data_IF_499625858543
#
_entry.id   IF_499625858543
#
_cell.length_a   1.000
_cell.length_b   1.000
_cell.length_c   1.000
_cell.angle_alpha   90.00
_cell.angle_beta   90.00
_cell.angle_gamma   90.00
#
_symmetry.space_group_name_H-M   'P 1'
#
loop_
_entity.id
_entity.type
_entity.pdbx_description
1 polymer ?
#
# COMPACT_ATOMS: atom_id res chain seq x y z
N UNK A 1 -100.23 25.29 4.45
CA UNK A 1 -99.13 26.20 5.41
C UNK A 1 -98.07 24.67 5.18
N UNK A 2 -98.57 23.60 6.03
CA UNK A 2 -97.81 22.94 6.53
C UNK A 2 -96.97 22.11 5.15
N UNK A 3 -97.87 21.60 4.05
CA UNK A 3 -97.08 20.95 3.29
C UNK A 3 -95.78 21.62 2.26
N UNK A 4 -95.75 23.00 2.43
CA UNK A 4 -95.04 23.78 1.56
C UNK A 4 -93.59 23.73 2.43
N UNK A 5 -93.61 23.61 3.67
CA UNK A 5 -92.74 23.64 4.54
C UNK A 5 -92.07 22.50 4.87
N UNK A 6 -92.57 21.11 4.57
CA UNK A 6 -92.18 19.81 4.39
C UNK A 6 -91.32 19.81 3.15
N UNK A 7 -92.01 20.05 2.11
CA UNK A 7 -90.67 20.22 0.81
C UNK A 7 -90.03 21.14 1.01
N UNK A 8 -89.88 22.15 1.68
CA UNK A 8 -89.05 22.79 1.84
C UNK A 8 -87.75 22.35 3.19
N UNK A 9 -88.07 21.69 4.08
CA UNK A 9 -87.09 20.83 4.76
C UNK A 9 -86.76 20.00 4.09
N UNK A 10 -87.43 19.23 3.43
CA UNK A 10 -86.85 17.71 2.52
C UNK A 10 -85.75 18.27 1.25
N UNK A 11 -86.10 19.16 0.56
CA UNK A 11 -84.98 19.96 -0.39
C UNK A 11 -83.89 20.51 -0.02
N UNK A 12 -84.14 21.11 1.63
CA UNK A 12 -82.56 21.75 2.23
C UNK A 12 -81.96 20.48 2.54
N UNK A 13 -82.40 19.59 3.33
CA UNK A 13 -81.91 18.21 3.63
C UNK A 13 -81.06 17.56 2.58
N UNK A 14 -82.09 17.28 1.34
CA UNK A 14 -81.59 16.66 0.10
C UNK A 14 -79.76 17.60 -0.48
N UNK A 15 -79.81 18.92 -0.13
CA UNK A 15 -78.91 19.60 -0.60
C UNK A 15 -77.40 19.68 0.20
N UNK A 16 -77.98 19.38 1.59
CA UNK A 16 -77.12 19.27 2.49
C UNK A 16 -76.28 18.23 2.58
N UNK A 17 -77.02 17.14 2.09
CA UNK A 17 -76.74 15.70 1.84
C UNK A 17 -76.05 15.48 0.56
N UNK A 18 -76.15 16.53 -0.38
CA UNK A 18 -75.31 16.50 -1.39
C UNK A 18 -73.87 17.21 -1.33
N UNK A 19 -74.12 18.61 -0.62
CA UNK A 19 -72.82 18.95 -0.18
C UNK A 19 -72.26 18.11 0.65
N UNK A 20 -72.37 17.43 1.71
CA UNK A 20 -71.52 16.49 2.62
C UNK A 20 -70.83 15.39 1.73
N UNK A 21 -71.56 14.89 0.47
CA UNK A 21 -70.84 13.96 -0.02
C UNK A 21 -70.21 14.40 -1.58
N UNK A 22 -70.31 15.59 -1.92
CA UNK A 22 -69.09 15.69 -2.48
C UNK A 22 -68.40 16.32 -1.65
N UNK A 23 -67.86 17.19 -0.54
CA UNK A 23 -67.39 17.59 0.23
C UNK A 23 -66.17 16.38 0.79
N UNK A 24 -66.91 15.00 1.36
CA UNK A 24 -66.14 13.60 1.50
C UNK A 24 -65.63 13.04 0.24
N UNK A 25 -66.04 13.61 -0.95
CA UNK A 25 -65.49 12.29 -1.92
C UNK A 25 -63.91 13.45 -2.62
N UNK A 26 -64.64 14.98 -2.61
CA UNK A 26 -63.50 15.76 -2.43
C UNK A 26 -62.36 15.50 -1.55
N UNK A 27 -62.44 15.48 -0.43
CA UNK A 27 -61.50 14.87 1.00
C UNK A 27 -60.53 13.57 0.68
N UNK A 28 -61.44 12.42 0.00
CA UNK A 28 -61.15 11.00 -0.41
C UNK A 28 -60.26 11.10 -1.53
N UNK A 29 -60.41 12.00 -2.59
CA UNK A 29 -59.32 12.25 -3.93
C UNK A 29 -58.22 13.22 -3.28
N UNK A 30 -58.39 14.09 -2.45
CA UNK A 30 -57.27 14.74 -2.03
C UNK A 30 -56.14 14.24 -1.26
N UNK A 31 -56.88 13.17 0.06
CA UNK A 31 -56.37 12.31 0.49
C UNK A 31 -55.59 11.03 -0.27
N UNK A 32 -56.23 10.36 -1.81
CA UNK A 32 -55.57 9.46 -2.43
C UNK A 32 -54.28 10.02 -3.16
N UNK A 33 -54.63 11.43 -3.62
CA UNK A 33 -53.75 12.43 -4.51
C UNK A 33 -52.32 12.24 -3.63
N UNK A 34 -52.27 12.73 -2.62
CA UNK A 34 -51.62 12.86 -1.19
C UNK A 34 -50.54 11.72 -0.98
N UNK A 35 -51.67 10.60 -0.80
CA UNK A 35 -50.80 9.27 -0.27
C UNK A 35 -49.87 8.39 -1.92
N UNK A 36 -50.44 9.22 -2.82
CA UNK A 36 -50.14 8.95 -4.55
C UNK A 36 -48.29 9.87 -4.72
N UNK A 37 -48.67 10.67 -4.55
CA UNK A 37 -47.39 11.82 -4.14
C UNK A 37 -46.52 11.62 -3.57
N UNK A 38 -47.36 11.14 -1.42
CA UNK A 38 -45.91 10.64 -1.31
C UNK A 38 -45.31 9.09 -1.49
N UNK A 39 -45.74 8.08 -1.97
CA UNK A 39 -45.28 6.70 -2.55
C UNK A 39 -44.57 7.19 -3.41
N UNK A 40 -45.18 8.26 -4.25
CA UNK A 40 -44.14 8.59 -5.22
C UNK A 40 -42.44 9.71 -5.07
N UNK A 41 -42.39 10.06 -4.15
CA UNK A 41 -41.79 10.94 -3.60
C UNK A 41 -40.50 9.67 -3.17
N UNK A 42 -41.26 8.82 -1.78
CA UNK A 42 -40.80 7.67 -1.40
C UNK A 42 -40.03 6.86 -2.24
N UNK A 43 -40.40 6.47 -3.55
CA UNK A 43 -40.11 5.81 -4.57
C UNK A 43 -38.85 6.34 -5.05
N UNK A 44 -38.93 7.70 -5.31
CA UNK A 44 -37.64 8.58 -6.09
C UNK A 44 -36.55 8.27 -5.40
N UNK A 45 -36.59 9.06 -3.86
CA UNK A 45 -35.69 8.66 -2.85
C UNK A 45 -34.93 7.42 -3.09
N UNK A 46 -35.91 6.48 -2.97
CA UNK A 46 -35.37 5.22 -2.78
C UNK A 46 -34.55 4.12 -4.35
N UNK A 47 -35.04 4.88 -4.90
CA UNK A 47 -34.17 4.94 -6.60
C UNK A 47 -32.86 5.54 -6.27
N UNK A 48 -32.94 7.27 -6.10
CA UNK A 48 -31.99 8.05 -6.22
C UNK A 48 -30.56 7.49 -4.86
N UNK A 49 -30.92 6.98 -3.67
CA UNK A 49 -30.29 6.02 -2.44
C UNK A 49 -29.85 4.81 -3.02
N UNK A 50 -30.67 4.01 -3.74
CA UNK A 50 -29.74 3.03 -4.53
C UNK A 50 -28.65 2.98 -5.92
N UNK A 51 -29.24 4.41 -6.45
CA UNK A 51 -28.15 4.53 -7.42
C UNK A 51 -26.84 5.43 -6.86
N UNK A 52 -26.84 5.77 -5.45
CA UNK A 52 -25.38 6.21 -4.72
C UNK A 52 -24.90 5.65 -4.31
N UNK A 53 -25.57 4.54 -4.13
CA UNK A 53 -25.18 3.00 -3.37
C UNK A 53 -24.28 2.82 -4.47
N UNK A 54 -24.82 2.21 -5.74
CA UNK A 54 -23.99 1.64 -6.79
C UNK A 54 -23.13 2.41 -7.44
N UNK A 55 -23.30 3.47 -7.44
CA UNK A 55 -22.15 4.33 -7.82
C UNK A 55 -21.03 4.56 -6.63
N UNK A 56 -21.24 4.77 -5.62
CA UNK A 56 -20.15 4.26 -4.67
C UNK A 56 -19.61 2.89 -4.97
N UNK A 57 -20.39 1.42 -4.83
CA UNK A 57 -19.47 0.52 -4.99
C UNK A 57 -18.77 0.01 -6.12
N UNK A 58 -19.55 0.55 -7.29
CA UNK A 58 -18.89 1.02 -8.44
C UNK A 58 -17.47 1.49 -8.62
N UNK A 59 -17.14 2.89 -8.03
CA UNK A 59 -16.15 3.30 -7.47
C UNK A 59 -15.00 2.92 -7.11
N UNK A 60 -15.59 2.14 -5.79
CA UNK A 60 -15.27 1.18 -4.97
C UNK A 60 -14.10 0.02 -5.84
N UNK A 61 -15.13 -0.94 -6.28
CA UNK A 61 -14.15 -1.47 -7.41
C UNK A 61 -13.25 -1.42 -8.52
N UNK A 62 -13.86 -0.03 -8.97
CA UNK A 62 -12.68 0.62 -9.77
C UNK A 62 -11.80 1.12 -9.13
N UNK A 63 -11.68 1.66 -8.18
CA UNK A 63 -10.82 1.61 -7.36
C UNK A 63 -9.76 0.16 -7.48
N UNK A 64 -10.52 -0.35 -6.50
CA UNK A 64 -9.64 -2.19 -6.41
C UNK A 64 -9.49 -2.58 -7.60
N UNK A 65 -9.74 -2.53 -8.60
CA UNK A 65 -9.52 -3.26 -9.74
C UNK A 65 -8.05 -1.85 -10.53
N UNK A 66 -8.08 -0.94 -10.34
CA UNK A 66 -7.44 0.08 -10.74
C UNK A 66 -5.96 -0.40 -9.74
N UNK A 67 -6.12 -0.64 -8.34
CA UNK A 67 -5.00 -1.23 -7.37
C UNK A 67 -4.50 -2.72 -7.57
N UNK A 68 -5.69 -3.48 -8.50
CA UNK A 68 -5.46 -5.03 -8.63
C UNK A 68 -4.81 -5.45 -10.42
N UNK A 69 -4.33 -4.69 -10.47
CA UNK A 69 -3.45 -4.65 -11.54
C UNK A 69 -1.67 -4.90 -11.03
N UNK A 70 -1.58 -5.91 -10.42
CA UNK A 70 -0.36 -6.37 -9.80
C UNK A 70 0.66 -6.04 -10.85
N UNK A 71 1.70 -5.37 -10.66
CA UNK A 71 2.81 -5.95 -11.30
C UNK A 71 3.38 -7.17 -11.44
N UNK A 72 4.37 -8.12 -12.21
CA UNK A 72 4.50 -9.00 -11.78
C UNK A 72 5.59 -8.88 -11.16
N UNK A 73 6.82 -7.89 -12.47
CA UNK A 73 7.93 -7.43 -11.83
C UNK A 73 8.24 -6.15 -11.76
N UNK A 74 9.27 -5.92 -10.70
CA UNK A 74 9.71 -4.83 -10.74
C UNK A 74 11.13 -4.31 -10.16
N UNK A 75 11.75 -3.17 -10.96
CA UNK A 75 12.93 -2.76 -10.99
C UNK A 75 13.22 -2.06 -9.61
N UNK A 76 14.34 -2.70 -9.14
CA UNK A 76 14.42 -1.98 -7.64
C UNK A 76 16.04 -1.13 -7.58
N UNK A 77 16.05 0.34 -6.91
CA UNK A 77 17.21 0.90 -6.58
C UNK A 77 17.15 1.82 -5.30
N UNK A 78 18.02 1.06 -4.72
CA UNK A 78 17.86 1.82 -3.02
C UNK A 78 18.62 2.90 -3.35
N UNK A 79 18.52 4.09 -3.20
CA UNK A 79 18.76 5.59 -2.95
C UNK A 79 19.95 5.86 -2.10
N UNK A 80 19.14 5.34 -0.79
CA UNK A 80 19.76 5.43 0.21
C UNK A 80 21.31 4.62 -0.18
N UNK A 81 21.62 3.95 -0.19
CA UNK A 81 22.89 3.44 -0.83
C UNK A 81 23.80 3.75 -1.52
N UNK A 82 22.63 4.21 -2.78
CA UNK A 82 23.55 5.32 -3.83
C UNK A 82 24.14 6.55 -3.51
N UNK A 83 23.60 7.17 -2.24
CA UNK A 83 24.01 8.31 -1.85
C UNK A 83 25.37 8.48 -1.08
N UNK A 84 25.32 6.71 -0.48
CA UNK A 84 26.66 6.01 0.05
C UNK A 84 27.56 5.66 -1.01
N UNK A 85 27.40 6.01 -2.02
CA UNK A 85 28.49 5.39 -3.26
C UNK A 85 28.25 3.83 -3.29
N UNK A 86 27.58 3.10 -2.74
CA UNK A 86 27.26 1.57 -2.38
C UNK A 86 26.05 1.47 -3.40
N UNK A 87 26.10 1.22 -4.96
CA UNK A 87 25.07 1.06 -5.72
C UNK A 87 24.34 -0.53 -5.17
N UNK A 88 23.01 -0.45 -5.01
CA UNK A 88 22.02 -1.25 -4.70
C UNK A 88 21.20 -1.33 -6.18
N UNK A 89 21.44 -2.70 -6.73
CA UNK A 89 19.86 -2.81 -7.48
C UNK A 89 19.32 -4.36 -7.30
N UNK A 90 18.01 -4.16 -7.54
CA UNK A 90 17.60 -5.45 -7.17
C UNK A 90 16.32 -5.89 -8.35
N UNK A 91 15.43 -6.81 -8.10
CA UNK A 91 14.65 -7.07 -8.97
C UNK A 91 13.38 -7.30 -7.79
N UNK A 92 11.69 -7.62 -8.43
CA UNK A 92 11.12 -8.20 -7.24
C UNK A 92 9.68 -8.69 -7.93
N UNK A 93 9.31 -9.95 -7.88
CA UNK A 93 8.50 -10.51 -8.39
C UNK A 93 7.19 -10.87 -7.41
N UNK A 94 5.98 -10.28 -7.82
CA UNK A 94 4.96 -10.20 -6.94
C UNK A 94 4.35 -11.86 -7.62
N UNK A 95 3.95 -12.14 -6.92
CA UNK A 95 3.38 -13.70 -6.94
C UNK A 95 1.74 -14.01 -7.76
N UNK A 96 1.52 -12.50 -5.95
CA UNK A 96 -0.01 -12.49 -6.04
C UNK A 96 0.30 -11.15 -5.43
N UNK A 97 -1.33 -10.80 -5.07
CA UNK A 97 -1.40 -9.26 -4.31
C UNK A 97 -0.64 -9.28 -2.58
N UNK A 98 -0.69 -10.73 -2.51
CA UNK A 98 -0.50 -10.60 -0.79
C UNK A 98 1.33 -11.29 -0.77
N UNK A 99 1.68 -11.79 -1.96
CA UNK A 99 3.19 -12.49 -1.49
C UNK A 99 3.92 -11.69 -2.67
N UNK A 100 5.13 -11.46 -2.37
CA UNK A 100 6.30 -11.51 -3.29
C UNK A 100 7.65 -11.59 -2.90
N UNK A 101 8.49 -11.89 -3.61
CA UNK A 101 9.70 -11.95 -3.66
C UNK A 101 10.95 -11.11 -4.43
N UNK A 102 11.56 -10.55 -3.18
CA UNK A 102 12.37 -9.55 -4.11
C UNK A 102 14.20 -10.03 -3.62
N UNK A 103 14.87 -9.29 -4.60
CA UNK A 103 16.37 -9.78 -4.61
C UNK A 103 16.90 -8.81 -4.82
N UNK A 104 17.74 -8.50 -3.88
CA UNK A 104 18.97 -6.92 -3.99
C UNK A 104 20.16 -7.43 -4.12
N UNK A 105 20.92 -6.84 -5.14
CA UNK A 105 21.92 -7.05 -4.79
C UNK A 105 23.10 -5.90 -5.21
N UNK A 106 24.27 -5.94 -3.94
CA UNK A 106 25.18 -4.58 -3.95
C UNK A 106 26.48 -4.74 -4.01
N UNK A 107 26.88 -3.55 -5.09
CA UNK A 107 28.09 -3.90 -5.60
C UNK A 107 29.24 -2.21 -5.43
N UNK A 108 30.41 -2.49 -4.18
CA UNK A 108 30.93 -1.48 -4.78
C UNK A 108 32.90 -2.05 -4.51
N UNK A 109 33.42 -0.82 -5.18
CA UNK A 109 34.86 -1.31 -5.31
C UNK A 109 35.28 0.16 -4.89
N UNK A 110 35.85 0.54 -4.07
CA UNK A 110 36.60 2.07 -3.79
C UNK A 110 37.83 1.84 -3.51
N UNK A 111 39.02 2.50 -3.85
CA UNK A 111 40.30 2.85 -3.34
C UNK A 111 40.71 4.20 -3.60
N UNK A 112 41.59 4.32 -2.39
CA UNK A 112 42.16 5.70 -2.41
C UNK A 112 43.29 6.10 -1.81
N UNK A 113 44.04 7.39 -1.57
CA UNK A 113 45.34 7.32 -0.58
C UNK A 113 46.29 6.23 -1.34
N UNK A 114 46.45 6.41 -2.46
CA UNK A 114 47.64 5.07 -3.66
C UNK A 114 47.04 3.73 -2.97
N UNK A 115 45.86 3.23 -2.92
CA UNK A 115 45.61 2.22 -2.77
C UNK A 115 45.82 1.36 -0.99
N UNK A 116 46.04 2.72 -0.25
CA UNK A 116 46.71 2.64 1.23
C UNK A 116 44.87 2.50 2.07
N UNK A 117 43.99 2.99 1.52
CA UNK A 117 42.80 3.02 1.89
C UNK A 117 41.79 2.39 0.68
N UNK A 118 40.85 1.28 1.18
CA UNK A 118 39.88 0.50 0.71
C UNK A 118 38.32 0.16 1.15
N UNK A 119 37.86 0.61 0.41
CA UNK A 119 36.14 0.20 0.53
C UNK A 119 35.65 -1.43 -0.59
N UNK A 120 35.72 -2.28 0.00
CA UNK A 120 34.76 -3.14 -1.16
C UNK A 120 33.85 -4.13 -0.55
N UNK A 121 32.67 -3.67 -0.70
CA UNK A 121 31.68 -4.77 -0.64
C UNK A 121 30.83 -4.85 -1.72
N UNK A 122 30.61 -6.86 -1.64
CA UNK A 122 29.21 -6.80 -2.45
C UNK A 122 28.21 -7.76 -1.59
N UNK A 123 26.89 -7.69 -1.50
CA UNK A 123 26.03 -9.06 -1.04
C UNK A 123 25.01 -8.78 -1.61
N UNK A 124 24.29 -9.96 -1.64
CA UNK A 124 22.96 -10.73 -2.14
C UNK A 124 21.74 -10.48 -1.25
N UNK A 125 21.02 -10.42 -1.32
CA UNK A 125 19.45 -9.96 0.11
C UNK A 125 18.44 -10.63 -0.72
N UNK A 126 18.02 -12.05 -0.37
CA UNK A 126 16.51 -12.29 -0.87
C UNK A 126 16.10 -12.28 0.14
N UNK A 127 14.80 -11.86 -0.26
CA UNK A 127 13.28 -11.01 0.67
C UNK A 127 12.17 -12.11 0.36
N UNK A 128 11.32 -12.41 0.81
CA UNK A 128 10.63 -13.10 1.28
C UNK A 128 9.39 -11.70 1.49
N UNK A 129 8.30 -11.30 1.23
CA UNK A 129 7.36 -9.98 1.42
C UNK A 129 5.95 -10.40 1.25
N UNK A 130 5.66 -10.28 2.61
CA UNK A 130 3.85 -10.45 2.73
C UNK A 130 3.51 -9.08 3.05
N UNK A 131 2.32 -8.75 1.28
CA UNK A 131 1.86 -7.41 1.64
C UNK A 131 0.39 -7.21 2.54
N UNK A 132 0.69 -6.10 3.09
CA UNK A 132 -0.44 -6.40 3.87
C UNK A 132 -1.75 -4.51 3.68
N UNK A 133 -2.84 -4.82 3.95
CA UNK A 133 -4.00 -3.30 3.85
C UNK A 133 -4.54 -4.14 2.30
N UNK A 134 -5.53 -3.23 2.50
CA UNK A 134 -6.67 -3.32 0.90
C UNK A 134 -5.57 -2.77 -0.30
N UNK A 135 -4.86 -1.16 0.23
CA UNK A 135 -3.85 -1.06 -1.20
C UNK A 135 -2.91 -2.40 -1.52
N UNK A 136 -2.57 -3.03 -0.11
CA UNK A 136 -1.24 -3.57 -0.66
C UNK A 136 -0.24 -2.87 -0.76
N UNK A 137 0.28 -1.98 0.30
CA UNK A 137 1.20 -0.87 0.42
C UNK A 137 2.66 -1.36 1.35
N UNK A 138 2.19 -1.54 2.29
CA UNK A 138 2.63 -1.74 3.80
C UNK A 138 2.67 -3.69 3.43
N UNK A 139 4.22 -3.61 3.98
CA UNK A 139 4.36 -5.13 4.05
C UNK A 139 5.63 -5.10 5.32
N UNK A 140 5.13 -6.92 5.46
CA UNK A 140 6.26 -7.64 6.20
C UNK A 140 6.67 -8.44 5.78
N UNK A 141 8.17 -9.21 5.75
CA UNK A 141 8.71 -10.06 5.05
C UNK A 141 10.10 -10.54 6.13
N UNK A 142 10.59 -11.24 5.59
CA UNK A 142 11.84 -12.18 5.69
C UNK A 142 12.51 -12.12 5.27
N UNK A 143 14.12 -11.81 5.53
CA UNK A 143 15.34 -11.56 4.56
C UNK A 143 16.75 -12.44 5.05
N UNK A 144 17.16 -12.61 4.04
CA UNK A 144 18.51 -13.32 4.72
C UNK A 144 19.08 -12.29 3.37
N UNK A 145 21.01 -12.46 4.60
CA UNK A 145 22.02 -11.15 3.70
C UNK A 145 23.22 -12.38 3.80
N UNK A 146 23.75 -12.35 2.85
CA UNK A 146 25.10 -12.94 2.35
C UNK A 146 25.92 -12.33 1.55
N UNK A 147 27.27 -12.26 1.57
CA UNK A 147 28.61 -11.29 0.98
C UNK A 147 29.67 -11.04 1.30
N UNK A 148 30.74 -10.94 0.78
CA UNK A 148 31.75 -10.25 1.16
C UNK A 148 32.33 -8.99 1.18
N UNK A 149 33.12 -8.83 2.60
CA UNK A 149 33.54 -6.95 2.60
C UNK A 149 34.96 -7.37 3.02
N UNK A 150 35.49 -5.89 2.22
CA UNK A 150 36.75 -5.74 2.90
C UNK A 150 36.92 -4.05 2.74
N UNK A 151 37.33 -3.47 3.82
CA UNK A 151 37.83 -2.36 4.24
C UNK A 151 39.02 -2.12 5.05
N UNK A 152 39.76 -0.80 4.45
CA UNK A 152 40.98 -0.08 5.34
C UNK A 152 40.55 1.10 5.25
N UNK A 153 39.90 1.57 6.36
CA UNK A 153 39.90 2.70 6.77
C UNK A 153 40.80 3.53 7.39
N UNK A 154 41.97 2.68 7.77
CA UNK A 154 42.80 2.83 9.18
C UNK A 154 44.10 2.43 8.45
N UNK A 155 45.41 1.83 9.34
CA UNK A 155 46.45 1.23 8.94
C UNK A 155 46.04 -0.38 8.51
N UNK A 156 44.99 -1.18 9.68
CA UNK A 156 44.48 -1.97 9.95
C UNK A 156 43.49 -2.66 9.00
N UNK A 157 43.53 -3.27 7.75
CA UNK A 157 42.57 -3.77 7.05
C UNK A 157 41.21 -4.84 7.52
N UNK A 158 40.64 -5.14 7.22
CA UNK A 158 39.79 -6.15 7.77
C UNK A 158 39.14 -7.19 6.58
N UNK A 159 38.92 -8.22 5.95
CA UNK A 159 38.45 -9.02 4.88
C UNK A 159 37.77 -9.93 4.76
N UNK A 160 36.75 -10.25 4.47
CA UNK A 160 35.91 -11.28 4.92
C UNK A 160 34.47 -11.81 4.71
N UNK A 161 33.69 -12.53 5.62
CA UNK A 161 32.20 -12.93 4.88
C UNK A 161 31.40 -12.36 5.72
N UNK A 162 30.33 -12.15 5.71
CA UNK A 162 29.36 -11.83 6.49
C UNK A 162 27.93 -12.61 6.12
N UNK A 163 27.17 -13.18 6.87
CA UNK A 163 25.91 -13.75 6.81
C UNK A 163 25.04 -13.47 7.59
N UNK A 164 23.68 -13.39 7.63
CA UNK A 164 22.26 -12.87 8.15
C UNK A 164 21.45 -12.98 7.60
N UNK A 165 20.31 -12.40 8.92
CA UNK A 165 18.91 -12.19 8.38
C UNK A 165 18.06 -11.93 9.02
N UNK A 166 16.60 -11.53 9.17
CA UNK A 166 16.21 -10.64 9.64
C UNK A 166 14.38 -11.12 9.44
N UNK A 167 14.02 -9.86 10.11
CA UNK A 167 12.62 -9.14 9.69
C UNK A 167 12.69 -7.72 8.65
N UNK A 168 12.10 -7.14 8.17
CA UNK A 168 11.91 -6.48 7.12
C UNK A 168 10.43 -6.14 7.59
N UNK A 169 10.19 -4.69 7.62
CA UNK A 169 8.92 -3.95 7.31
C UNK A 169 9.06 -2.74 6.50
N UNK A 170 8.17 -2.06 5.96
CA UNK A 170 8.56 -1.11 4.59
C UNK A 170 6.82 -0.83 4.25
N UNK A 171 6.69 0.43 3.52
CA UNK A 171 5.13 1.15 2.99
C UNK A 171 6.33 1.66 1.77
N UNK A 172 5.26 1.18 0.53
CA UNK A 172 5.71 1.59 -0.91
C UNK A 172 4.14 2.80 -0.78
N UNK A 173 5.01 3.86 -1.41
CA UNK A 173 4.30 5.01 -1.51
C UNK A 173 3.95 5.27 -3.15
N UNK A 174 3.01 4.76 -3.52
CA UNK A 174 2.99 4.88 -5.41
C UNK A 174 2.72 6.29 -5.43
N UNK A 175 3.96 7.12 -6.45
CA UNK A 175 4.52 7.92 -7.18
C UNK A 175 3.48 8.33 -8.33
N UNK A 176 3.08 7.24 -9.25
CA UNK A 176 2.61 7.13 -10.12
C UNK A 176 2.22 5.54 -10.65
N UNK A 177 1.87 5.17 -11.93
CA UNK A 177 1.62 3.64 -12.24
C UNK A 177 2.55 3.47 -12.94
N UNK A 178 3.71 3.35 -12.71
CA UNK A 178 5.01 2.81 -13.41
C UNK A 178 6.11 3.04 -12.04
N UNK A 179 6.20 3.69 -11.04
CA UNK A 179 6.89 4.53 -10.03
C UNK A 179 6.22 4.43 -8.74
N UNK A 180 7.31 3.72 -7.34
CA UNK A 180 6.93 3.75 -6.60
C UNK A 180 7.78 4.10 -5.50
N UNK A 181 7.95 5.02 -4.10
CA UNK A 181 9.17 4.98 -3.30
C UNK A 181 8.23 3.40 -2.39
N UNK A 182 9.48 2.74 -1.75
CA UNK A 182 9.73 1.97 -0.82
C UNK A 182 10.41 2.66 0.17
N UNK A 183 9.81 2.61 1.40
CA UNK A 183 10.70 2.61 2.98
C UNK A 183 10.56 1.45 2.94
N UNK A 184 11.80 1.44 3.71
CA UNK A 184 12.24 -0.06 4.44
C UNK A 184 13.11 0.11 5.74
N UNK A 185 12.94 -1.09 7.03
CA UNK A 185 13.87 -0.91 7.76
C UNK A 185 13.94 -2.45 8.13
N UNK A 186 14.99 -2.89 7.92
CA UNK A 186 14.89 -4.42 8.93
C UNK A 186 15.65 -4.88 10.10
N UNK A 187 15.36 -5.22 11.02
CA UNK A 187 16.01 -5.99 11.96
C UNK A 187 16.42 -7.70 12.20
N UNK A 188 17.67 -7.44 12.53
CA UNK A 188 18.14 -9.26 12.42
C UNK A 188 19.21 -9.36 13.48
N UNK A 189 19.98 -10.19 12.92
CA UNK A 189 20.99 -10.75 13.03
C UNK A 189 22.11 -10.73 11.69
N UNK A 190 23.40 -10.31 12.07
CA UNK A 190 24.36 -10.61 11.13
C UNK A 190 25.82 -11.02 11.78
N UNK A 191 26.32 -12.31 11.30
CA UNK A 191 27.78 -12.76 11.76
C UNK A 191 28.76 -12.62 10.71
N UNK A 192 29.75 -12.33 11.01
CA UNK A 192 30.81 -11.91 9.80
C UNK A 192 32.22 -12.73 10.43
N UNK A 193 32.62 -13.20 9.47
CA UNK A 193 33.96 -13.94 10.01
C UNK A 193 34.95 -13.00 8.91
N UNK A 194 36.61 -12.45 9.57
CA UNK A 194 37.23 -11.72 9.18
C UNK A 194 38.55 -12.08 9.56
N UNK A 195 39.48 -11.88 8.34
CA UNK A 195 41.01 -11.29 8.58
C UNK A 195 41.39 -10.07 8.55
N UNK A 196 42.46 -9.99 9.44
CA UNK A 196 42.65 -8.02 10.08
C UNK A 196 44.54 -8.72 8.77
N UNK A 197 44.45 -7.35 8.42
CA UNK A 197 45.71 -7.11 7.62
C UNK A 197 46.39 -6.28 7.32
N UNK A 198 48.10 -5.80 7.23
CA UNK A 198 48.27 -4.68 7.07
C UNK A 198 49.14 -4.76 5.47
N UNK A 199 49.23 -3.60 4.90
CA UNK A 199 49.90 -3.48 3.98
C UNK A 199 51.18 -2.79 4.16
N UNK A 200 52.57 -3.91 3.76
CA UNK A 200 54.02 -3.38 3.97
C UNK A 200 54.27 -3.30 2.67
N UNK A 201 55.21 -2.67 2.53
CA UNK A 201 55.65 -2.39 0.76
C UNK A 201 55.09 -2.46 -0.02
N UNK A 202 53.35 -2.57 -0.50
CA UNK A 202 52.43 -2.81 -1.24
C UNK A 202 51.71 -4.08 -1.17
N UNK A 203 52.62 -5.26 -0.53
CA UNK A 203 52.22 -6.56 -0.04
C UNK A 203 50.84 -6.96 1.11
N UNK A 204 49.98 -7.59 1.56
CA UNK A 204 49.05 -7.40 2.41
C UNK A 204 49.55 -8.64 3.22
N UNK A 205 49.86 -8.57 4.41
CA UNK A 205 50.17 -9.25 5.17
C UNK A 205 49.36 -9.73 6.59
N UNK A 206 48.91 -10.91 6.38
CA UNK A 206 47.78 -11.13 7.67
C UNK A 206 48.25 -10.88 9.09
N UNK A 207 47.25 -10.42 9.92
CA UNK A 207 47.68 -10.04 11.14
C UNK A 207 46.91 -11.12 12.20
N UNK A 208 46.07 -11.80 11.55
CA UNK A 208 45.09 -12.29 12.61
C UNK A 208 43.46 -12.60 12.07
N UNK A 209 42.76 -13.09 12.36
CA UNK A 209 41.32 -13.55 12.28
C UNK A 209 40.80 -12.68 13.49
N UNK A 210 39.43 -12.61 13.31
CA UNK A 210 38.15 -12.23 14.28
C UNK A 210 36.88 -12.72 13.90
N UNK A 211 35.61 -12.93 14.54
CA UNK A 211 34.25 -13.13 14.62
C UNK A 211 33.86 -11.64 14.91
N UNK A 212 32.88 -11.51 14.48
CA UNK A 212 32.00 -10.60 14.93
C UNK A 212 30.31 -10.73 14.46
N UNK A 213 29.37 -10.74 15.74
CA UNK A 213 28.12 -10.64 15.56
C UNK A 213 27.96 -9.49 16.05
N UNK A 214 26.38 -8.94 15.11
CA UNK A 214 25.13 -8.00 15.31
C UNK A 214 23.96 -8.06 15.51
N UNK A 215 23.22 -7.51 16.58
CA UNK A 215 22.25 -7.47 16.79
C UNK A 215 21.47 -6.22 16.36
N UNK A 216 20.49 -6.06 15.58
CA UNK A 216 19.90 -4.90 15.75
C UNK A 216 19.34 -4.39 13.83
N UNK A 217 19.51 -2.98 13.62
CA UNK A 217 18.83 -2.91 12.31
C UNK A 217 20.39 -3.52 11.61
N UNK A 218 19.29 -4.45 10.28
CA UNK A 218 20.62 -4.83 9.45
C UNK A 218 19.95 -4.33 7.93
N UNK A 219 18.71 -3.66 7.98
CA UNK A 219 18.40 -3.32 6.40
C UNK A 219 17.59 -1.85 6.84
N UNK A 220 18.32 -0.95 6.02
CA UNK A 220 17.66 0.19 5.60
C UNK A 220 17.22 0.58 4.38
N UNK A 221 16.37 1.28 3.89
CA UNK A 221 16.05 1.83 2.75
C UNK A 221 15.20 3.03 2.24
N UNK A 222 15.65 3.52 1.48
CA UNK A 222 14.71 4.40 0.53
C UNK A 222 14.93 4.16 -1.02
N UNK A 223 14.02 3.34 -1.24
CA UNK A 223 13.99 2.46 -2.79
C UNK A 223 13.24 2.91 -3.89
N UNK A 224 13.59 3.28 -4.86
CA UNK A 224 12.97 3.52 -6.19
C UNK A 224 12.64 2.28 -6.79
N UNK A 225 11.10 2.37 -7.44
CA UNK A 225 10.41 0.62 -7.69
C UNK A 225 9.95 0.99 -9.12
N UNK A 226 10.63 0.75 -9.58
CA UNK A 226 10.04 0.33 -11.44
C UNK A 226 9.27 -0.65 -11.52
N UNK A 227 7.59 -0.72 -11.54
CA UNK A 227 6.90 -1.64 -12.16
C UNK A 227 6.92 -1.60 -13.59
N UNK A 228 7.17 -3.14 -14.23
CA UNK A 228 7.57 -3.18 -15.79
C UNK A 228 6.26 -3.94 -16.01
N UNK A 229 5.40 -4.40 -15.35
CA UNK A 229 4.50 -5.00 -16.26
C UNK A 229 3.47 -6.05 -14.34
#
# INVERSE_FOLDING_TARGET
>A
MAAKEQAKAEQTAKEKAEQERIAAEQAAREKAEAERMERERMAAEQVEKERLEAEEQARLQAEETAIATPYHFALRANLLRWATLTPDLGIEWRINRHVGIAVNGTWASWSWDDKNRRYALWEVVPEVRWYLGKEKRGYIGAMYKAGQFNYKLSETGRQGDLMGGGIVGGYQLKLNNALSLDFNLGIGYIHADYDKYVVINGVRVRRGSGTKNWWGPVSAGVTLVWNIF
#
